data_IF_509335304210
#
_entry.id   IF_509335304210
#
_cell.length_a   1.000
_cell.length_b   1.000
_cell.length_c   1.000
_cell.angle_alpha   90.00
_cell.angle_beta   90.00
_cell.angle_gamma   90.00
#
_symmetry.space_group_name_H-M   'P 1'
#
loop_
_entity.id
_entity.type
_entity.pdbx_description
1 polymer ?
#
# COMPACT_ATOMS: atom_id res chain seq x y z
N UNK A 1 -7.50 -17.19 18.75
CA UNK A 1 -7.11 -16.37 17.65
C UNK A 1 -8.66 -15.40 17.37
N UNK A 2 -8.36 -13.99 16.92
CA UNK A 2 -9.54 -13.42 16.53
C UNK A 2 -9.45 -13.60 14.70
N UNK A 3 -10.77 -13.78 14.16
CA UNK A 3 -11.52 -14.18 12.83
C UNK A 3 -12.46 -12.96 12.72
N UNK A 4 -11.97 -12.90 11.46
CA UNK A 4 -13.54 -11.80 10.69
C UNK A 4 -13.79 -12.26 9.68
N UNK A 5 -15.05 -12.44 9.48
CA UNK A 5 -15.84 -13.12 8.40
C UNK A 5 -16.27 -11.84 7.87
N UNK A 6 -16.37 -11.65 6.29
CA UNK A 6 -16.69 -10.88 5.59
C UNK A 6 -17.92 -11.53 5.00
N UNK A 7 -18.98 -11.14 4.63
CA UNK A 7 -20.04 -11.58 3.80
C UNK A 7 -20.84 -10.68 2.73
N UNK A 8 -21.19 -11.31 1.63
CA UNK A 8 -22.08 -10.35 0.92
C UNK A 8 -22.46 -10.99 -0.20
N UNK A 9 -23.68 -10.77 -0.69
CA UNK A 9 -25.31 -10.91 -1.41
C UNK A 9 -24.50 -10.86 -2.75
N UNK A 10 -24.11 -11.39 -3.53
CA UNK A 10 -23.93 -11.64 -4.97
C UNK A 10 -24.87 -12.18 -5.60
N UNK A 11 -25.43 -11.15 -7.21
CA UNK A 11 -24.41 -10.29 -7.61
C UNK A 11 -24.33 -8.87 -7.14
N UNK A 12 -25.00 -8.85 -6.28
CA UNK A 12 -25.92 -7.54 -5.84
C UNK A 12 -24.20 -6.70 -5.40
N UNK A 13 -23.56 -7.35 -4.71
CA UNK A 13 -22.86 -6.85 -3.81
C UNK A 13 -21.29 -7.22 -4.71
N UNK A 14 -21.27 -6.96 -5.66
CA UNK A 14 -20.18 -8.03 -6.63
C UNK A 14 -18.69 -6.10 -6.18
N UNK A 15 -19.10 -5.70 -6.56
CA UNK A 15 -18.08 -4.35 -6.80
C UNK A 15 -17.48 -4.13 -4.77
N UNK A 16 -18.24 -4.36 -4.11
CA UNK A 16 -17.61 -4.64 -2.68
C UNK A 16 -17.21 -5.93 -2.29
N UNK A 17 -17.14 -6.43 -3.03
CA UNK A 17 -17.01 -7.95 -2.85
C UNK A 17 -14.85 -7.69 -3.64
N UNK A 18 -15.22 -7.37 -4.84
CA UNK A 18 -14.42 -7.38 -5.53
C UNK A 18 -13.26 -6.32 -5.00
N UNK A 19 -13.65 -5.14 -3.93
CA UNK A 19 -12.95 -4.30 -3.49
C UNK A 19 -12.33 -4.90 -2.31
N UNK A 20 -13.00 -5.73 -1.11
CA UNK A 20 -12.43 -6.45 -0.02
C UNK A 20 -11.49 -7.16 -0.59
N UNK A 21 -11.96 -8.26 -1.82
CA UNK A 21 -10.78 -9.01 -2.29
C UNK A 21 -9.42 -8.43 -2.79
N UNK A 22 -9.31 -7.46 -3.33
CA UNK A 22 -8.18 -6.21 -4.03
C UNK A 22 -7.35 -5.68 -2.96
N UNK A 23 -8.30 -5.43 -1.45
CA UNK A 23 -7.71 -4.85 -0.64
C UNK A 23 -6.26 -5.05 -0.37
N UNK A 24 -5.77 -6.36 0.20
CA UNK A 24 -4.51 -7.06 0.58
C UNK A 24 -3.28 -7.36 -0.67
N UNK A 25 -4.05 -7.22 -1.48
CA UNK A 25 -3.48 -7.20 -2.88
C UNK A 25 -2.61 -5.53 -3.16
N UNK A 26 -3.65 -4.77 -2.70
CA UNK A 26 -2.86 -3.09 -3.22
C UNK A 26 -2.10 -2.78 -2.03
N UNK A 27 -2.56 -3.34 -0.80
CA UNK A 27 -1.49 -3.09 0.41
C UNK A 27 -0.29 -3.82 0.02
N UNK A 28 0.09 -5.18 -0.57
CA UNK A 28 1.21 -5.75 -0.62
C UNK A 28 1.93 -4.45 -1.97
N UNK A 29 1.55 -4.54 -2.95
CA UNK A 29 2.02 -3.14 -3.69
C UNK A 29 2.24 -2.18 -3.00
N UNK A 30 1.39 -1.65 -2.79
CA UNK A 30 1.90 -0.28 -1.64
C UNK A 30 3.12 -0.38 -1.04
N UNK A 31 3.19 -1.65 0.39
CA UNK A 31 4.07 -1.47 0.50
C UNK A 31 5.63 -2.04 -0.05
N UNK A 32 5.25 -2.75 -0.75
CA UNK A 32 6.81 -3.00 -2.12
C UNK A 32 6.98 -1.44 -2.28
N UNK A 33 6.11 -0.52 -2.90
CA UNK A 33 6.54 0.58 -3.66
C UNK A 33 7.11 1.22 -2.50
N UNK A 34 6.92 1.35 -1.02
CA UNK A 34 7.36 1.74 0.39
C UNK A 34 8.78 1.46 0.11
N UNK A 35 8.88 0.11 0.35
CA UNK A 35 10.58 -0.41 0.19
C UNK A 35 11.69 -0.37 -0.78
N UNK A 36 11.04 -0.42 -2.09
CA UNK A 36 11.83 -0.23 -3.12
C UNK A 36 12.10 1.81 -3.10
N UNK A 37 11.11 2.58 -2.95
CA UNK A 37 11.62 4.16 -2.38
C UNK A 37 12.96 3.97 -1.37
N UNK A 38 12.63 3.06 -0.13
CA UNK A 38 13.37 3.38 0.72
C UNK A 38 14.72 2.75 0.63
N UNK A 39 14.70 1.71 -0.21
CA UNK A 39 15.99 0.94 -0.42
C UNK A 39 16.92 2.29 -1.29
N UNK A 40 15.99 2.83 -2.72
CA UNK A 40 16.56 3.52 -3.46
C UNK A 40 17.38 4.30 -2.97
N UNK A 41 16.68 4.98 -1.94
CA UNK A 41 17.39 6.43 -0.96
C UNK A 41 18.52 6.05 -0.07
N UNK A 42 18.29 4.65 0.83
CA UNK A 42 19.82 4.23 1.49
C UNK A 42 21.02 3.36 0.51
N UNK A 43 20.71 2.81 -0.10
CA UNK A 43 21.22 2.19 -1.01
C UNK A 43 22.33 2.44 -2.31
N UNK A 44 21.12 3.62 -2.98
CA UNK A 44 21.45 3.55 -4.33
C UNK A 44 22.02 5.28 -4.12
N UNK A 45 22.30 6.13 -5.13
CA UNK A 45 22.65 6.96 -4.87
C UNK A 45 21.88 8.36 -5.56
N UNK A 46 20.68 8.48 -5.44
CA UNK A 46 19.69 9.19 -6.31
C UNK A 46 20.34 10.83 -5.86
N UNK A 47 20.41 11.84 -7.07
CA UNK A 47 20.40 13.28 -6.57
C UNK A 47 18.98 13.72 -5.80
N UNK A 48 19.35 14.61 -5.05
CA UNK A 48 19.07 15.40 -3.93
C UNK A 48 17.15 15.50 -4.65
N UNK A 49 16.91 16.02 -6.20
CA UNK A 49 15.79 16.08 -6.07
C UNK A 49 14.89 14.98 -6.19
N UNK A 50 15.33 13.77 -6.53
CA UNK A 50 15.32 12.45 -6.58
C UNK A 50 14.91 12.18 -5.27
N UNK A 51 15.66 12.08 -4.40
CA UNK A 51 15.36 11.48 -2.82
C UNK A 51 13.89 12.46 -2.69
N UNK A 52 13.65 13.32 -2.98
CA UNK A 52 12.81 14.13 -2.13
C UNK A 52 11.18 13.52 -2.98
N UNK A 53 11.14 13.51 -4.11
CA UNK A 53 10.11 12.83 -4.57
C UNK A 53 10.09 11.38 -4.45
N UNK A 54 11.11 10.43 -4.03
CA UNK A 54 11.00 9.09 -3.54
C UNK A 54 10.31 9.67 -2.13
N UNK A 55 10.94 10.37 -0.92
CA UNK A 55 10.24 10.84 0.43
C UNK A 55 9.25 11.30 0.31
N UNK A 56 8.76 12.27 -0.85
CA UNK A 56 7.21 12.36 -0.92
C UNK A 56 6.56 11.67 -1.29
N UNK A 57 6.32 10.17 -2.07
CA UNK A 57 5.55 8.76 -2.28
C UNK A 57 5.52 7.73 -0.92
N UNK A 58 6.78 7.88 0.05
CA UNK A 58 6.18 7.63 0.87
C UNK A 58 5.87 7.93 1.82
N UNK A 59 6.01 9.34 1.97
CA UNK A 59 4.98 10.21 3.17
C UNK A 59 3.44 9.70 2.73
N UNK A 60 3.10 10.35 1.47
CA UNK A 60 1.69 9.68 0.95
C UNK A 60 1.40 8.41 1.20
N UNK A 61 1.88 7.55 1.49
CA UNK A 61 1.69 6.12 1.80
C UNK A 61 1.66 5.95 3.35
N UNK A 62 2.76 6.73 4.10
CA UNK A 62 1.93 6.37 5.43
C UNK A 62 1.68 7.47 5.99
N UNK A 63 0.60 8.67 5.16
CA UNK A 63 -0.66 8.83 5.79
C UNK A 63 -1.58 8.63 6.32
N UNK A 64 -1.69 7.09 5.53
CA UNK A 64 -2.97 6.55 6.30
C UNK A 64 -2.32 5.78 7.02
N UNK A 65 -3.35 5.25 8.53
CA UNK A 65 -2.65 4.66 9.15
C UNK A 65 -2.96 3.06 9.01
N UNK A 66 -1.79 2.42 9.05
CA UNK A 66 -1.95 0.78 9.09
C UNK A 66 -2.34 0.22 7.65
N UNK A 67 -2.20 1.03 6.96
CA UNK A 67 -1.83 0.60 5.50
C UNK A 67 -0.85 -0.07 5.15
N UNK A 68 0.36 0.23 5.43
CA UNK A 68 1.77 -0.39 5.56
C UNK A 68 2.71 -1.02 6.72
N UNK A 69 2.27 -0.70 7.66
CA UNK A 69 2.32 -1.08 9.23
C UNK A 69 2.63 -2.94 9.08
#
# INVERSE_FOLDING_TARGET
>A
MPHVILRFRLPDEQTEFDAARQGSEAKAVLWAVDQYCRSTCKHGSPSDETREHLEHIRTLIHETPGLVE
#
